data_IF_176985895614
#
_entry.id   IF_176985895614
#
_cell.length_a   1.000
_cell.length_b   1.000
_cell.length_c   1.000
_cell.angle_alpha   90.00
_cell.angle_beta   90.00
_cell.angle_gamma   90.00
#
_symmetry.space_group_name_H-M   'P 1'
#
loop_
_entity.id
_entity.type
_entity.pdbx_description
1 polymer ?
#
# COMPACT_ATOMS: atom_id res chain seq x y z
N UNK A 1 7.99 -0.77 -9.61
CA UNK A 1 7.78 -0.70 -8.35
C UNK A 1 6.50 0.41 -8.00
N UNK A 2 5.39 0.95 -8.66
CA UNK A 2 4.68 1.71 -8.56
C UNK A 2 3.36 1.89 -8.27
N UNK A 3 2.74 1.96 -6.85
CA UNK A 3 1.31 2.41 -6.68
C UNK A 3 0.81 3.56 -6.38
N UNK A 4 -0.01 3.87 -7.13
CA UNK A 4 -0.47 5.24 -7.84
C UNK A 4 -2.09 5.37 -7.58
N UNK A 5 -2.38 6.81 -8.27
CA UNK A 5 -3.74 6.92 -8.18
C UNK A 5 -4.07 7.84 -9.41
N UNK A 6 -5.44 7.64 -10.45
CA UNK A 6 -5.86 7.66 -11.00
C UNK A 6 -7.16 8.03 -10.83
N UNK A 7 -8.05 8.29 -11.69
CA UNK A 7 -9.71 8.75 -11.68
C UNK A 7 -10.27 8.38 -9.90
N UNK A 8 -9.51 7.99 -9.06
CA UNK A 8 -9.91 7.69 -8.15
C UNK A 8 -9.89 6.36 -7.81
N UNK A 9 -9.06 5.19 -8.60
CA UNK A 9 -8.45 4.15 -8.72
C UNK A 9 -7.04 4.00 -8.06
N UNK A 10 -6.86 3.10 -7.52
CA UNK A 10 -5.02 2.84 -7.05
C UNK A 10 -5.10 1.72 -8.66
N UNK A 11 -4.18 2.20 -9.30
CA UNK A 11 -3.03 1.40 -10.02
C UNK A 11 -1.72 0.70 -9.82
N UNK A 12 -1.86 -0.57 -9.64
CA UNK A 12 -0.44 -1.14 -9.40
C UNK A 12 -0.19 -1.92 -10.48
N UNK A 13 1.74 -1.74 -10.65
CA UNK A 13 2.26 -2.21 -12.04
C UNK A 13 2.19 -3.39 -11.18
N UNK A 14 2.24 -4.72 -12.28
CA UNK A 14 3.15 -6.17 -12.57
C UNK A 14 3.82 -6.61 -11.43
N UNK A 15 4.86 -5.82 -11.12
CA UNK A 15 6.09 -6.20 -9.86
C UNK A 15 5.44 -6.27 -8.76
N UNK A 16 4.49 -4.56 -8.12
CA UNK A 16 4.18 -4.56 -7.26
C UNK A 16 3.12 -5.21 -7.18
N UNK A 17 1.97 -5.67 -7.62
CA UNK A 17 1.08 -6.44 -7.73
C UNK A 17 1.55 -8.20 -7.18
N UNK A 18 2.87 -8.40 -7.97
CA UNK A 18 2.97 -9.60 -7.32
C UNK A 18 3.76 -9.79 -6.18
N UNK A 19 4.35 -8.75 -5.43
CA UNK A 19 5.13 -8.10 -4.56
C UNK A 19 4.04 -8.52 -3.43
N UNK A 20 2.81 -7.72 -3.62
CA UNK A 20 1.38 -7.48 -2.90
C UNK A 20 0.82 -9.11 -2.35
N UNK A 21 0.59 -9.52 -3.71
CA UNK A 21 0.25 -11.21 -3.32
C UNK A 21 1.21 -12.05 -2.69
N UNK A 22 2.37 -12.04 -2.61
CA UNK A 22 3.17 -12.61 -1.69
C UNK A 22 3.24 -12.03 -0.66
N UNK A 23 3.47 -11.03 0.16
CA UNK A 23 3.24 -10.46 1.28
C UNK A 23 2.00 -10.68 1.87
N UNK A 24 1.25 -10.33 1.05
CA UNK A 24 0.10 -10.74 1.75
C UNK A 24 -0.46 -12.49 2.08
N UNK A 25 0.73 -12.99 1.63
CA UNK A 25 0.22 -14.99 1.50
C UNK A 25 -0.59 -15.38 0.74
N UNK A 26 -1.20 -14.66 -0.51
CA UNK A 26 -2.17 -15.65 -1.18
C UNK A 26 -3.22 -14.68 -1.03
N UNK A 27 -3.41 -13.60 -0.26
CA UNK A 27 -4.80 -12.83 -0.24
C UNK A 27 -5.48 -12.26 -1.92
N UNK A 28 -6.03 -12.51 -2.31
CA UNK A 28 -6.26 -11.69 -3.49
C UNK A 28 -6.14 -10.70 -3.46
N UNK A 29 -5.76 -9.92 -4.37
CA UNK A 29 -6.58 -8.51 -4.83
C UNK A 29 -7.81 -8.17 -5.20
N UNK A 30 -8.23 -7.18 -5.38
CA UNK A 30 -9.28 -6.26 -5.49
C UNK A 30 -9.23 -6.47 -6.85
N UNK A 31 -10.61 -6.73 -7.87
CA UNK A 31 -10.63 -6.74 -9.12
C UNK A 31 -10.14 -5.06 -9.43
N UNK A 32 -9.22 -4.88 -10.48
CA UNK A 32 -8.77 -3.60 -10.70
C UNK A 32 -9.62 -2.33 -11.43
N UNK A 33 -10.93 -2.33 -11.12
CA UNK A 33 -11.82 -1.55 -11.09
C UNK A 33 -12.87 -1.51 -10.15
N UNK A 34 -11.95 -2.18 -9.08
CA UNK A 34 -12.68 -1.83 -7.56
C UNK A 34 -11.43 -1.56 -7.02
N UNK A 35 -10.33 -1.03 -6.99
CA UNK A 35 -9.66 -0.78 -6.48
C UNK A 35 -9.42 0.44 -5.88
N UNK A 36 -10.98 0.59 -5.54
CA UNK A 36 -10.80 2.39 -4.85
C UNK A 36 -9.71 2.27 -3.73
N UNK A 37 -9.46 3.29 -2.92
CA UNK A 37 -8.57 3.84 -2.11
C UNK A 37 -9.43 3.04 -0.89
N UNK A 38 -10.50 3.53 -0.45
CA UNK A 38 -11.05 2.07 0.29
C UNK A 38 -10.70 1.15 0.61
N UNK A 39 -11.32 0.86 -0.79
CA UNK A 39 -11.25 -0.69 -0.50
C UNK A 39 -9.79 -1.59 -0.46
N UNK A 40 -9.00 -1.03 -1.03
CA UNK A 40 -7.72 -0.94 -1.01
C UNK A 40 -7.09 -0.87 0.51
N UNK A 41 -7.18 -0.02 1.27
CA UNK A 41 -7.09 0.17 2.71
C UNK A 41 -7.80 -0.32 3.85
N UNK A 42 -8.87 -1.02 3.49
CA UNK A 42 -9.43 -2.33 3.69
C UNK A 42 -8.99 -3.84 3.83
N UNK A 43 -8.23 -3.55 2.57
CA UNK A 43 -7.22 -5.04 1.65
C UNK A 43 -6.28 -4.80 2.87
N UNK A 44 -5.32 -4.11 3.14
CA UNK A 44 -3.92 -3.52 3.86
C UNK A 44 -4.29 -3.76 4.95
N UNK A 45 -5.88 -3.75 5.66
CA UNK A 45 -5.79 -3.89 6.74
C UNK A 45 -5.62 -5.38 7.42
N UNK A 46 -6.35 -5.75 6.30
CA UNK A 46 -6.69 -7.44 6.46
C UNK A 46 -5.32 -8.33 6.25
N UNK A 47 -4.65 -8.01 4.67
CA UNK A 47 -3.05 -8.49 4.62
C UNK A 47 -1.88 -8.24 6.17
N UNK A 48 -2.37 -7.08 7.04
CA UNK A 48 -1.51 -6.91 7.90
C UNK A 48 -1.54 -7.63 8.96
N UNK A 49 -3.39 -7.63 9.09
CA UNK A 49 -3.72 -8.34 10.45
C UNK A 49 -3.39 -9.64 10.21
N UNK A 50 -2.54 -10.54 9.23
CA UNK A 50 -2.50 -11.75 9.04
C UNK A 50 -0.90 -11.99 8.98
N UNK A 51 -0.14 -11.11 9.74
CA UNK A 51 1.22 -10.96 9.81
C UNK A 51 1.27 -11.29 11.07
N UNK A 52 2.37 -12.44 11.74
CA UNK A 52 2.84 -12.17 12.83
C UNK A 52 3.72 -11.56 12.85
N UNK A 53 3.43 -10.58 13.78
CA UNK A 53 5.09 -9.45 14.16
C UNK A 53 6.03 -9.47 14.87
N UNK A 54 5.81 -10.82 16.13
CA UNK A 54 6.52 -11.04 16.82
C UNK A 54 8.04 -11.81 15.94
N UNK A 55 7.56 -12.76 14.50
CA UNK A 55 8.30 -12.91 13.49
C UNK A 55 9.16 -12.16 13.01
N UNK A 56 10.47 -12.01 13.23
CA UNK A 56 11.63 -11.36 12.54
C UNK A 56 11.37 -11.53 11.10
N UNK A 57 11.58 -12.72 10.71
CA UNK A 57 11.72 -13.06 8.99
C UNK A 57 10.61 -12.07 8.32
N UNK A 58 9.44 -11.95 9.09
CA UNK A 58 7.67 -10.99 8.73
C UNK A 58 8.42 -9.38 8.76
N UNK A 59 9.28 -9.24 9.31
CA UNK A 59 9.16 -7.98 9.64
C UNK A 59 9.68 -6.95 8.15
N UNK A 60 10.54 -7.56 7.25
CA UNK A 60 10.34 -6.77 5.67
C UNK A 60 9.01 -6.65 5.59
N UNK A 61 7.79 -8.05 5.32
CA UNK A 61 6.81 -7.61 4.64
C UNK A 61 5.60 -6.58 5.32
N UNK A 62 5.73 -6.86 6.50
CA UNK A 62 5.16 -5.50 7.57
C UNK A 62 4.96 -4.09 7.04
N UNK A 63 6.65 -3.79 6.85
CA UNK A 63 7.20 -2.63 6.69
C UNK A 63 6.69 -2.58 5.20
N UNK A 64 6.78 -3.11 4.40
CA UNK A 64 6.54 -3.31 3.11
C UNK A 64 4.64 -3.04 2.87
N UNK A 65 4.00 -2.99 3.39
CA UNK A 65 2.51 -3.22 3.83
C UNK A 65 1.92 -1.57 4.17
N UNK A 66 2.30 -1.65 4.99
CA UNK A 66 2.22 -0.26 6.37
C UNK A 66 2.56 0.67 5.43
N UNK A 67 3.68 0.56 4.61
CA UNK A 67 4.37 2.40 4.16
C UNK A 67 3.08 2.25 2.70
N UNK A 68 3.02 1.15 1.66
CA UNK A 68 1.73 1.49 1.02
C UNK A 68 -0.05 1.57 1.32
N UNK A 69 -0.15 1.60 2.71
CA UNK A 69 -0.67 1.75 3.29
C UNK A 69 -0.99 2.80 3.90
N UNK A 70 0.05 3.63 4.30
CA UNK A 70 0.12 4.79 4.78
C UNK A 70 0.38 6.13 3.62
N UNK A 71 0.81 5.61 2.45
CA UNK A 71 1.20 6.61 1.18
C UNK A 71 -0.70 6.54 1.00
N UNK A 72 -1.29 5.31 0.72
CA UNK A 72 -3.04 5.90 0.22
C UNK A 72 -3.73 6.54 1.57
N UNK A 73 -3.15 6.40 2.82
CA UNK A 73 -3.78 7.31 3.85
C UNK A 73 -3.70 8.90 3.55
N UNK A 74 -2.24 9.18 3.33
CA UNK A 74 -1.67 10.62 3.39
C UNK A 74 -2.79 11.08 2.09
N UNK A 75 -2.70 10.20 0.75
CA UNK A 75 -3.11 10.58 -0.15
C UNK A 75 -4.96 10.92 0.25
N UNK A 76 -5.41 10.06 0.65
CA UNK A 76 -7.15 10.30 1.23
C UNK A 76 -7.08 11.61 1.97
N UNK A 77 -6.21 11.98 2.78
CA UNK A 77 -5.90 13.43 3.59
C UNK A 77 -5.84 14.50 2.59
N UNK A 78 -5.46 14.80 1.51
CA UNK A 78 -4.98 15.23 0.37
C UNK A 78 -3.00 15.58 0.81
N UNK A 79 -2.84 15.43 1.42
CA UNK A 79 -1.60 15.59 2.02
C UNK A 79 -0.76 15.09 0.97
N UNK A 80 -0.95 14.21 -0.50
CA UNK A 80 0.00 13.62 -1.34
C UNK A 80 -0.65 14.14 -2.74
N UNK A 81 0.00 14.49 -4.14
CA UNK A 81 -1.21 14.48 -5.01
C UNK A 81 -0.47 13.65 -6.12
N UNK A 82 -2.07 13.86 -7.37
CA UNK A 82 -1.40 12.64 -8.46
C UNK A 82 -0.43 12.52 -8.56
N UNK A 83 0.44 14.01 -8.81
CA UNK A 83 1.88 13.71 -9.49
C UNK A 83 3.07 13.57 -8.61
N UNK A 84 2.33 13.01 -6.84
CA UNK A 84 3.20 12.58 -6.23
C UNK A 84 3.33 10.92 -6.37
N UNK A 85 4.07 10.53 -7.66
CA UNK A 85 4.53 9.18 -7.75
C UNK A 85 5.51 8.73 -7.12
N UNK A 86 6.27 9.13 -6.20
CA UNK A 86 7.22 9.25 -5.55
C UNK A 86 6.96 8.69 -4.07
N UNK A 87 7.70 7.33 -4.07
CA UNK A 87 7.52 6.58 -2.64
C UNK A 87 8.02 7.65 -1.20
N UNK A 88 9.00 7.95 -2.04
CA UNK A 88 10.05 9.03 -1.01
C UNK A 88 9.31 10.20 -0.46
N UNK A 89 8.30 10.81 -0.75
CA UNK A 89 7.42 11.87 -0.40
C UNK A 89 7.09 11.61 0.88
N UNK A 90 6.36 10.44 0.69
CA UNK A 90 5.77 9.11 1.89
C UNK A 90 7.10 9.44 3.05
N UNK A 91 7.49 8.97 2.49
CA UNK A 91 9.04 8.64 3.59
C UNK A 91 9.52 9.92 3.95
N UNK A 92 9.52 11.10 3.62
CA UNK A 92 9.91 12.43 4.55
C UNK A 92 9.05 13.35 5.40
N UNK A 93 7.72 12.36 5.19
CA UNK A 93 6.63 12.84 5.92
C UNK A 93 6.73 12.07 7.11
N UNK A 94 7.48 10.67 7.21
CA UNK A 94 7.96 10.37 8.56
C UNK A 94 9.10 10.69 9.44
N UNK A 95 9.83 11.34 8.62
CA UNK A 95 11.04 11.95 9.44
C UNK A 95 10.84 13.04 9.59
N UNK A 96 10.13 13.61 9.84
CA UNK A 96 9.40 15.02 10.36
C UNK A 96 8.37 14.70 11.80
N UNK A 97 7.58 13.56 12.03
CA UNK A 97 6.79 13.67 13.04
C UNK A 97 7.73 12.81 14.38
#
# INVERSE_FOLDING_TARGET
MRLFITAGLVCIDQERERALLTFAGGLPLPDAEQRTIAAMLEWFDTAIAGIDVDDEAQAPRYAGLVLDKTYLKLFSQGLLSETSSDRREALHHFDRI
#
